data_IF_932672614227
#
_entry.id   IF_932672614227
#
_cell.length_a   1.000
_cell.length_b   1.000
_cell.length_c   1.000
_cell.angle_alpha   90.00
_cell.angle_beta   90.00
_cell.angle_gamma   90.00
#
_symmetry.space_group_name_H-M   'P 1'
#
loop_
_entity.id
_entity.type
_entity.pdbx_description
1 polymer ?
#
# COMPACT_ATOMS: atom_id res chain seq x y z
N UNK A 1 -21.03 -2.08 -5.69
CA UNK A 1 -19.48 -1.91 -6.30
C UNK A 1 -18.06 -2.19 -5.76
N UNK A 2 -17.18 -2.57 -6.95
CA UNK A 2 -15.87 -3.49 -6.53
C UNK A 2 -14.91 -2.06 -6.20
N UNK A 3 -14.22 -1.97 -5.70
CA UNK A 3 -13.01 -1.10 -5.59
C UNK A 3 -11.70 -1.96 -5.13
N UNK A 4 -10.87 -0.69 -6.02
CA UNK A 4 -8.88 -1.11 -6.04
C UNK A 4 -8.75 -0.15 -5.22
N UNK A 5 -7.83 -0.57 -4.55
CA UNK A 5 -7.03 0.43 -3.28
C UNK A 5 -5.00 -0.16 -4.00
N UNK A 6 -4.74 0.93 -4.54
CA UNK A 6 -2.87 0.42 -4.77
C UNK A 6 -2.33 1.56 -3.49
N UNK A 7 -1.68 0.12 -2.99
CA UNK A 7 -0.85 0.87 -1.73
C UNK A 7 -1.55 0.62 -0.57
N UNK A 8 -0.64 0.14 0.41
CA UNK A 8 -0.91 -0.46 1.57
C UNK A 8 -0.77 0.71 2.82
N UNK A 9 -0.26 1.75 2.26
CA UNK A 9 0.09 3.38 3.42
C UNK A 9 -1.17 3.27 4.33
N UNK A 10 -0.74 4.15 5.13
CA UNK A 10 -2.05 5.00 6.11
C UNK A 10 -3.40 5.48 4.99
N UNK A 11 -2.99 5.57 3.94
CA UNK A 11 -4.01 6.69 3.41
C UNK A 11 -4.83 5.23 2.61
N UNK A 12 -3.93 4.45 2.01
CA UNK A 12 -4.70 3.46 1.11
C UNK A 12 -5.49 2.78 2.39
N UNK A 13 -5.17 2.34 3.43
CA UNK A 13 -5.92 1.54 4.18
C UNK A 13 -7.06 2.60 4.84
N UNK A 14 -7.02 3.82 5.14
CA UNK A 14 -8.32 4.34 5.48
C UNK A 14 -9.08 4.41 4.11
N UNK A 15 -8.47 4.29 3.10
CA UNK A 15 -9.51 4.99 1.85
C UNK A 15 -9.84 3.42 1.88
N UNK A 16 -9.75 2.10 1.88
CA UNK A 16 -10.17 1.03 1.84
C UNK A 16 -10.87 0.58 3.20
N UNK A 17 -10.74 1.05 4.14
CA UNK A 17 -11.72 1.24 5.67
C UNK A 17 -13.15 1.68 5.35
N UNK A 18 -12.81 2.98 4.80
CA UNK A 18 -14.30 3.88 4.49
C UNK A 18 -14.80 3.21 3.60
N UNK A 19 -14.02 2.67 2.32
CA UNK A 19 -15.28 2.46 0.84
C UNK A 19 -15.97 0.67 1.71
N UNK A 20 -15.09 -0.11 2.07
CA UNK A 20 -15.55 -1.52 2.90
C UNK A 20 -16.97 -1.06 3.61
N UNK A 21 -16.68 0.21 4.76
CA UNK A 21 -17.64 0.16 5.57
C UNK A 21 -19.05 0.45 4.68
N UNK A 22 -18.91 1.20 3.52
CA UNK A 22 -19.97 1.64 2.82
C UNK A 22 -20.97 0.60 2.19
N UNK A 23 -20.17 -1.10 2.45
CA UNK A 23 -20.38 -2.25 1.94
C UNK A 23 -19.66 -2.00 0.31
N UNK A 24 -19.02 -1.38 -0.16
CA UNK A 24 -18.25 -1.89 -1.39
C UNK A 24 -17.57 -3.31 -1.13
N UNK A 25 -16.82 -4.14 -2.15
CA UNK A 25 -16.18 -5.16 -2.15
C UNK A 25 -14.86 -4.44 -2.14
N UNK A 26 -13.47 -4.43 -1.66
CA UNK A 26 -12.56 -3.30 -1.59
C UNK A 26 -11.28 -4.92 -1.97
N UNK A 27 -10.58 -4.82 -2.83
CA UNK A 27 -9.36 -5.36 -2.94
C UNK A 27 -7.97 -4.33 -2.67
N UNK A 28 -7.15 -4.38 -1.76
CA UNK A 28 -5.89 -4.06 -1.36
C UNK A 28 -4.29 -4.38 -2.56
N UNK A 29 -4.18 -3.84 -3.12
CA UNK A 29 -2.93 -4.20 -4.14
C UNK A 29 -1.74 -3.08 -3.55
N UNK A 30 -0.51 -4.37 -3.30
CA UNK A 30 0.65 -3.52 -2.24
C UNK A 30 1.32 -3.91 -3.46
N UNK A 31 2.85 -3.31 -4.09
CA UNK A 31 3.73 -3.82 -4.70
C UNK A 31 5.38 -3.96 -3.95
N UNK A 32 5.09 -4.44 -2.82
CA UNK A 32 6.40 -4.87 -1.94
C UNK A 32 5.75 -6.16 -1.54
N UNK A 33 6.44 -6.90 -1.72
CA UNK A 33 6.00 -8.76 -1.31
C UNK A 33 5.65 -9.14 0.20
N UNK A 34 6.17 -8.06 0.78
CA UNK A 34 6.28 -8.37 2.64
C UNK A 34 5.44 -6.79 2.78
N UNK A 35 4.81 -6.92 3.79
CA UNK A 35 4.14 -5.81 4.50
C UNK A 35 4.92 -5.41 5.92
N UNK A 36 6.11 -5.10 5.16
CA UNK A 36 7.03 -5.00 5.91
C UNK A 36 6.83 -3.55 6.35
N UNK A 37 8.15 -3.13 7.73
CA UNK A 37 7.94 -1.57 8.24
C UNK A 37 8.47 -0.93 7.23
N UNK A 38 9.08 -0.86 5.54
CA UNK A 38 9.08 -0.64 4.67
C UNK A 38 8.11 0.13 3.65
N UNK A 39 6.71 -0.12 4.20
CA UNK A 39 5.59 -0.13 3.59
C UNK A 39 5.00 1.65 4.95
N UNK A 40 5.84 1.79 5.90
CA UNK A 40 5.44 3.08 7.23
C UNK A 40 6.31 3.91 6.63
N UNK A 41 7.79 3.90 6.00
CA UNK A 41 9.02 4.50 5.77
C UNK A 41 8.48 5.29 4.69
N UNK A 42 7.46 4.41 3.53
CA UNK A 42 7.45 4.97 2.04
C UNK A 42 6.11 6.47 2.02
N UNK A 43 6.58 7.87 3.04
CA UNK A 43 6.18 8.73 2.73
C UNK A 43 7.03 9.36 2.19
N UNK A 44 7.39 9.28 0.58
CA UNK A 44 8.10 10.03 -0.71
C UNK A 44 9.30 10.34 0.09
N UNK A 45 10.21 9.44 0.72
CA UNK A 45 11.16 10.04 0.70
C UNK A 45 12.31 9.61 -0.77
N UNK A 46 12.57 10.90 -1.37
CA UNK A 46 13.25 10.94 -2.67
C UNK A 46 14.94 9.99 -2.54
N UNK A 47 15.07 8.93 -2.52
CA UNK A 47 15.95 8.67 -2.46
C UNK A 47 16.49 8.25 -4.16
N UNK A 48 17.45 9.19 -4.10
CA UNK A 48 18.22 8.76 -5.95
C UNK A 48 18.96 7.62 -5.80
N UNK A 49 17.86 6.46 -6.26
CA UNK A 49 18.67 5.04 -6.64
C UNK A 49 17.90 4.16 -6.47
N UNK A 50 16.82 3.68 -5.64
CA UNK A 50 15.71 2.54 -5.14
C UNK A 50 16.04 1.50 -5.92
N UNK A 51 16.87 0.87 -6.48
CA UNK A 51 17.19 -0.74 -7.12
C UNK A 51 16.65 -1.36 -5.53
N UNK A 52 15.81 -2.13 -5.77
CA UNK A 52 14.99 -3.17 -4.81
C UNK A 52 16.79 -4.30 -4.64
N UNK A 53 17.29 -4.05 -3.39
CA UNK A 53 18.10 -4.93 -2.61
C UNK A 53 17.26 -6.22 -2.60
N UNK A 54 17.53 -7.36 -3.84
CA UNK A 54 17.06 -8.56 -3.10
C UNK A 54 18.95 -9.21 -2.66
N UNK A 55 17.98 -8.90 -1.20
CA UNK A 55 19.02 -10.16 -0.22
C UNK A 55 18.81 -11.85 -0.41
N UNK A 56 19.78 -12.12 0.15
CA UNK A 56 19.73 -13.76 -0.11
C UNK A 56 19.01 -14.41 0.97
#
# INVERSE_FOLDING_TARGET
MRAAVVGCGVAGMAAALALARRGHEVTVLECFDTPGPWARACCCSPRPGGAAGAGP
#
